data_IF_039028106293
#
_entry.id   IF_039028106293
#
_cell.length_a   1.000
_cell.length_b   1.000
_cell.length_c   1.000
_cell.angle_alpha   90.00
_cell.angle_beta   90.00
_cell.angle_gamma   90.00
#
_symmetry.space_group_name_H-M   'P 1'
#
loop_
_entity.id
_entity.type
_entity.pdbx_description
1 polymer ?
#
# COMPACT_ATOMS: atom_id res chain seq x y z
N UNK A 1 27.32 -88.50 0.20
CA UNK A 1 27.31 -87.21 -0.37
C UNK A 1 26.94 -85.86 0.13
N UNK A 2 27.50 -84.87 0.81
CA UNK A 2 27.00 -84.26 1.62
C UNK A 2 26.12 -82.81 1.43
N UNK A 3 24.71 -82.75 1.76
CA UNK A 3 24.44 -81.53 1.28
C UNK A 3 24.32 -80.83 2.35
N UNK A 4 24.96 -79.01 2.70
CA UNK A 4 25.11 -78.69 3.14
C UNK A 4 23.71 -77.13 3.25
N UNK A 5 23.15 -77.23 4.41
CA UNK A 5 22.12 -76.68 4.44
C UNK A 5 22.39 -75.04 5.32
N UNK A 6 22.87 -74.11 4.30
CA UNK A 6 23.04 -72.57 5.07
C UNK A 6 21.81 -71.84 4.87
N UNK A 7 21.89 -72.11 6.69
CA UNK A 7 20.29 -70.94 7.07
C UNK A 7 21.08 -69.50 6.97
N UNK A 8 20.35 -68.58 6.44
CA UNK A 8 20.27 -67.58 6.08
C UNK A 8 19.58 -66.62 7.39
N UNK A 9 20.18 -65.99 8.18
CA UNK A 9 19.32 -65.29 9.07
C UNK A 9 19.43 -63.88 8.26
N UNK A 10 17.68 -63.52 8.44
CA UNK A 10 17.37 -62.47 7.73
C UNK A 10 17.06 -61.76 8.79
N UNK A 11 17.44 -60.57 8.78
CA UNK A 11 17.59 -59.14 10.02
C UNK A 11 16.35 -58.45 9.92
N UNK A 12 15.15 -58.20 10.17
CA UNK A 12 14.35 -57.31 9.96
C UNK A 12 14.29 -56.06 10.50
N UNK A 13 15.12 -55.16 10.14
CA UNK A 13 14.83 -53.70 10.83
C UNK A 13 13.89 -52.96 10.58
N UNK A 14 12.74 -52.72 11.54
CA UNK A 14 11.50 -51.65 11.51
C UNK A 14 12.32 -50.57 11.85
N UNK A 15 12.52 -49.57 10.30
CA UNK A 15 12.65 -48.39 10.70
C UNK A 15 11.51 -47.65 10.57
N UNK A 16 10.57 -47.25 12.37
CA UNK A 16 9.46 -46.31 12.62
C UNK A 16 10.31 -45.11 11.83
N UNK A 17 9.57 -44.88 10.61
CA UNK A 17 9.42 -43.32 10.07
C UNK A 17 8.49 -42.71 11.18
N UNK A 18 8.78 -41.90 11.94
CA UNK A 18 8.10 -40.52 12.31
C UNK A 18 7.95 -39.18 11.53
N UNK A 19 6.59 -39.89 10.39
CA UNK A 19 6.51 -38.97 9.73
C UNK A 19 5.58 -38.07 10.53
N UNK A 20 5.61 -36.62 11.26
CA UNK A 20 5.21 -35.65 11.76
C UNK A 20 4.41 -35.08 10.53
N UNK A 21 3.16 -35.33 9.76
CA UNK A 21 2.32 -34.21 9.79
C UNK A 21 2.51 -32.91 9.65
N UNK A 22 3.13 -32.05 9.73
CA UNK A 22 3.60 -30.90 9.50
C UNK A 22 2.33 -30.01 9.13
N UNK A 23 1.42 -29.81 9.99
CA UNK A 23 0.25 -28.77 9.09
C UNK A 23 1.14 -27.50 8.75
N UNK A 24 1.15 -27.72 7.35
CA UNK A 24 1.43 -26.62 6.18
C UNK A 24 0.60 -25.51 6.66
N UNK A 25 0.85 -24.52 7.71
CA UNK A 25 -0.04 -23.22 7.79
C UNK A 25 0.15 -22.77 6.06
N UNK A 26 -0.75 -22.60 5.63
CA UNK A 26 -1.02 -21.79 4.38
C UNK A 26 -0.60 -20.15 4.80
N UNK A 27 0.58 -19.96 4.64
CA UNK A 27 1.35 -18.13 4.81
C UNK A 27 0.10 -17.61 3.76
N UNK A 28 -0.47 -16.74 4.07
CA UNK A 28 -1.55 -16.22 3.84
C UNK A 28 -0.76 -15.35 2.56
N UNK A 29 -0.53 -15.10 1.00
CA UNK A 29 -0.29 -14.55 0.35
C UNK A 29 -0.88 -13.34 0.44
N UNK A 30 0.70 -12.07 0.78
CA UNK A 30 0.11 -11.08 0.56
C UNK A 30 -0.71 -10.29 -0.47
N UNK A 31 -1.84 -9.67 0.06
CA UNK A 31 -2.58 -8.99 -1.16
C UNK A 31 -1.47 -8.35 -2.00
N UNK A 32 -1.55 -8.20 -3.67
CA UNK A 32 -0.90 -7.18 -4.01
C UNK A 32 -1.01 -6.09 -3.56
N UNK A 33 0.31 -4.93 -3.49
CA UNK A 33 0.25 -3.86 -2.95
C UNK A 33 -0.69 -2.78 -4.37
N UNK A 34 -1.57 -2.12 -3.58
CA UNK A 34 -3.05 -1.40 -4.19
C UNK A 34 -2.20 -0.70 -5.80
N UNK A 35 -2.53 -0.51 -6.23
CA UNK A 35 -2.43 0.46 -7.60
C UNK A 35 -1.91 2.02 -7.00
N UNK A 36 -0.53 2.27 -7.19
CA UNK A 36 0.05 3.13 -6.45
C UNK A 36 0.42 4.86 -7.78
N UNK A 37 -0.19 4.42 -8.64
CA UNK A 37 -0.42 5.14 -10.07
C UNK A 37 -1.29 5.19 -10.85
N UNK A 38 -1.72 6.24 -11.59
CA UNK A 38 -2.79 6.03 -12.86
C UNK A 38 -2.16 6.76 -13.84
N UNK A 39 -2.18 6.70 -15.23
CA UNK A 39 -2.11 7.48 -16.30
C UNK A 39 -3.28 8.25 -16.96
N UNK A 40 -2.96 9.27 -16.83
CA UNK A 40 -4.16 9.99 -17.33
C UNK A 40 -3.80 11.01 -18.78
N UNK A 41 -3.56 10.23 -19.59
CA UNK A 41 -3.06 11.00 -21.10
C UNK A 41 -1.49 11.05 -21.17
N UNK A 42 -1.31 12.25 -20.71
CA UNK A 42 -0.16 13.04 -20.83
C UNK A 42 1.10 12.52 -20.13
N UNK A 43 0.45 12.56 -18.85
CA UNK A 43 0.77 13.14 -17.40
C UNK A 43 0.32 11.42 -16.60
N UNK A 44 1.06 10.94 -15.39
CA UNK A 44 1.17 9.96 -14.68
C UNK A 44 0.81 10.45 -13.33
N UNK A 45 -0.22 10.01 -12.93
CA UNK A 45 -0.65 10.87 -11.48
C UNK A 45 -0.12 9.45 -10.04
N UNK A 46 0.95 9.47 -9.56
CA UNK A 46 1.14 9.04 -8.27
C UNK A 46 0.27 9.51 -7.06
N UNK A 47 -0.12 8.64 -5.91
CA UNK A 47 -0.76 8.43 -5.12
C UNK A 47 -0.44 7.51 -3.77
N UNK A 48 -0.32 8.19 -3.01
CA UNK A 48 -0.69 7.46 -1.71
C UNK A 48 -1.37 7.10 -0.11
N UNK A 49 -1.57 6.54 0.47
CA UNK A 49 -1.81 7.04 1.75
C UNK A 49 -1.29 6.11 2.97
N UNK A 50 -1.08 6.74 3.85
CA UNK A 50 -0.11 6.08 4.70
C UNK A 50 -0.44 6.95 6.28
N UNK A 51 -0.17 6.13 7.41
CA UNK A 51 -0.56 6.41 9.22
C UNK A 51 0.72 7.80 8.64
N UNK A 52 0.31 8.76 9.80
CA UNK A 52 1.32 10.02 9.85
C UNK A 52 2.31 9.51 10.74
N UNK A 53 2.15 8.49 11.48
CA UNK A 53 3.43 8.05 12.33
C UNK A 53 4.50 7.27 11.75
N UNK A 54 4.35 7.08 10.40
CA UNK A 54 5.20 6.60 9.68
C UNK A 54 6.26 7.24 8.95
N UNK A 55 5.62 8.28 8.87
CA UNK A 55 6.79 9.67 8.56
C UNK A 55 7.77 10.07 9.58
N UNK A 56 8.73 9.96 9.26
CA UNK A 56 10.28 10.58 9.76
C UNK A 56 10.06 11.73 10.59
N UNK A 57 10.80 11.77 11.54
CA UNK A 57 9.88 12.95 12.01
C UNK A 57 10.99 13.96 11.76
N UNK A 58 11.85 13.98 10.92
CA UNK A 58 12.76 15.52 10.38
C UNK A 58 11.30 15.68 9.62
N UNK A 59 10.77 14.78 8.47
CA UNK A 59 9.95 14.69 7.17
C UNK A 59 8.59 15.75 7.95
N UNK A 60 8.14 14.85 9.05
CA UNK A 60 6.49 15.61 9.44
C UNK A 60 7.03 17.40 9.98
N UNK A 61 7.94 17.16 10.81
CA UNK A 61 8.46 18.49 10.95
C UNK A 61 8.52 19.73 9.91
N UNK A 62 9.28 19.51 8.88
CA UNK A 62 9.62 20.17 7.88
C UNK A 62 8.06 21.02 7.41
N UNK A 63 7.47 19.93 7.04
CA UNK A 63 5.81 20.27 6.45
C UNK A 63 4.55 20.55 7.76
N UNK A 64 4.85 20.50 8.88
CA UNK A 64 4.01 20.82 9.97
C UNK A 64 2.66 19.70 9.91
N UNK A 65 3.20 17.93 9.71
CA UNK A 65 2.52 17.65 10.13
C UNK A 65 2.58 16.85 11.41
N UNK A 66 1.47 16.20 12.02
CA UNK A 66 1.21 15.61 13.30
C UNK A 66 1.25 14.14 13.24
N UNK A 67 2.50 13.50 13.29
CA UNK A 67 2.66 12.05 13.64
C UNK A 67 1.72 11.61 14.31
N UNK A 68 0.43 10.42 14.22
CA UNK A 68 -0.11 9.56 15.17
C UNK A 68 -0.47 8.75 14.31
N UNK A 69 -0.73 7.74 15.09
CA UNK A 69 -1.24 6.37 14.40
C UNK A 69 -2.56 6.55 13.88
N UNK A 70 -3.96 7.64 14.73
CA UNK A 70 -4.57 7.76 14.22
C UNK A 70 -5.38 8.53 13.03
N UNK A 71 -3.59 9.14 12.36
CA UNK A 71 -4.20 10.33 11.32
C UNK A 71 -3.33 9.34 9.84
N UNK A 72 -4.28 9.93 8.66
CA UNK A 72 -3.80 8.96 7.95
C UNK A 72 -3.27 10.55 6.93
N UNK A 73 -2.76 10.41 6.34
CA UNK A 73 -2.11 11.37 5.29
C UNK A 73 -2.02 10.56 3.84
N UNK A 74 -2.79 11.60 2.68
CA UNK A 74 -2.55 11.32 1.43
C UNK A 74 -1.80 12.03 0.93
N UNK A 75 -0.60 11.58 -0.22
CA UNK A 75 -0.16 12.23 -0.88
C UNK A 75 -0.38 12.14 -2.52
N UNK A 76 -0.56 13.24 -3.07
CA UNK A 76 -0.70 13.22 -5.01
C UNK A 76 0.41 13.98 -5.32
N UNK A 77 1.10 13.36 -6.59
CA UNK A 77 2.10 13.78 -7.47
C UNK A 77 1.19 13.79 -8.80
N UNK A 78 1.80 14.70 -9.52
CA UNK A 78 1.58 15.04 -10.83
C UNK A 78 2.95 14.96 -12.05
N UNK A 79 2.90 13.98 -12.56
CA UNK A 79 4.27 13.69 -13.66
C UNK A 79 3.65 13.98 -15.10
N UNK A 80 4.62 14.66 -15.73
CA UNK A 80 4.62 14.37 -17.24
C UNK A 80 5.29 13.48 -18.11
N UNK A 81 4.62 12.73 -18.58
CA UNK A 81 4.72 10.89 -18.79
C UNK A 81 6.00 11.36 -19.37
N UNK A 82 6.48 11.72 -20.29
CA UNK A 82 7.52 11.91 -21.41
C UNK A 82 8.86 12.67 -20.85
N UNK A 83 8.70 13.69 -19.90
CA UNK A 83 9.50 14.23 -19.17
C UNK A 83 10.13 13.48 -18.13
N UNK A 84 9.21 12.98 -17.42
CA UNK A 84 9.28 12.97 -15.70
C UNK A 84 9.06 14.21 -14.65
N UNK A 85 9.10 15.02 -15.19
CA UNK A 85 9.11 16.60 -14.47
C UNK A 85 7.88 16.45 -14.07
N UNK A 86 7.85 17.50 -12.61
CA UNK A 86 6.45 17.54 -11.97
C UNK A 86 5.55 18.54 -12.82
N UNK A 87 4.35 18.01 -13.05
CA UNK A 87 3.65 19.18 -13.41
C UNK A 87 2.28 19.90 -12.20
N UNK A 88 2.24 21.14 -12.13
CA UNK A 88 0.99 21.57 -11.16
C UNK A 88 -0.01 21.61 -11.99
N UNK A 89 -0.75 21.07 -10.72
CA UNK A 89 -2.32 20.16 -11.18
C UNK A 89 -3.26 21.30 -10.12
N UNK A 90 -4.09 21.33 -10.47
CA UNK A 90 -5.90 21.25 -9.23
C UNK A 90 -6.30 19.80 -8.91
N UNK A 91 -5.89 19.76 -7.69
CA UNK A 91 -6.30 18.44 -7.20
C UNK A 91 -7.24 18.16 -5.76
N UNK A 92 -8.51 18.06 -6.23
CA UNK A 92 -9.65 17.56 -4.91
C UNK A 92 -10.00 16.02 -4.58
N UNK A 93 -10.41 15.80 -3.52
CA UNK A 93 -10.27 14.73 -3.17
C UNK A 93 -11.66 14.28 -2.09
N UNK A 94 -12.38 13.71 -2.37
CA UNK A 94 -13.46 13.31 -1.59
C UNK A 94 -13.08 12.02 -0.93
N UNK A 95 -13.40 11.88 0.51
CA UNK A 95 -13.16 10.90 1.10
C UNK A 95 -13.90 10.17 2.03
N UNK A 96 -13.95 8.63 2.04
CA UNK A 96 -15.31 8.04 2.53
C UNK A 96 -14.86 6.86 3.40
N UNK A 97 -14.95 6.48 4.22
CA UNK A 97 -15.14 5.10 4.96
C UNK A 97 -16.09 3.88 4.02
N UNK A 98 -16.14 2.86 4.39
CA UNK A 98 -17.23 1.55 4.05
C UNK A 98 -17.99 1.93 4.46
N UNK A 99 -18.64 2.52 5.68
CA UNK A 99 -19.88 2.98 6.23
C UNK A 99 -20.47 3.89 5.33
N UNK A 100 -19.58 4.72 4.36
CA UNK A 100 -20.94 5.95 3.55
C UNK A 100 -20.18 6.98 4.39
N UNK A 101 -19.43 7.18 5.52
CA UNK A 101 -19.03 8.30 6.58
C UNK A 101 -18.27 9.18 5.85
N UNK A 102 -18.24 10.83 5.43
CA UNK A 102 -17.57 11.30 4.86
C UNK A 102 -15.99 12.04 5.71
N UNK A 103 -14.99 11.63 5.02
CA UNK A 103 -13.90 12.38 6.23
C UNK A 103 -13.17 13.62 5.42
N UNK A 104 -12.81 14.45 5.87
CA UNK A 104 -12.64 15.66 5.55
C UNK A 104 -11.47 15.92 5.05
N UNK A 105 -10.98 15.97 3.92
CA UNK A 105 -9.31 16.39 3.71
C UNK A 105 -9.19 17.35 2.61
N UNK A 106 -8.27 18.55 3.32
CA UNK A 106 -8.06 19.39 2.62
C UNK A 106 -6.86 19.47 2.33
N UNK A 107 -6.54 19.58 0.64
CA UNK A 107 -5.47 19.23 -0.10
C UNK A 107 -5.14 20.46 0.10
N UNK A 108 -3.36 20.64 0.61
CA UNK A 108 -2.29 21.65 0.32
C UNK A 108 -1.30 21.53 -0.92
N UNK A 109 -0.53 22.28 -1.46
CA UNK A 109 0.23 22.24 -2.54
C UNK A 109 1.41 22.30 -1.34
N UNK A 110 2.73 21.66 -1.69
CA UNK A 110 4.28 21.64 -1.07
C UNK A 110 4.84 21.71 -2.71
N UNK A 111 5.16 22.71 -2.79
CA UNK A 111 6.63 23.29 -4.55
C UNK A 111 7.74 23.25 -3.47
N UNK A 112 8.59 22.13 -4.08
CA UNK A 112 10.09 22.13 -3.74
C UNK A 112 10.70 22.54 -5.27
N UNK A 113 12.01 22.76 -5.58
CA UNK A 113 12.77 23.32 -6.93
C UNK A 113 12.49 21.89 -7.80
N UNK A 114 12.26 20.44 -7.47
CA UNK A 114 12.17 19.40 -8.43
C UNK A 114 10.74 18.60 -8.28
N UNK A 115 9.94 18.94 -7.19
CA UNK A 115 8.73 18.23 -6.99
C UNK A 115 7.53 19.28 -6.49
N UNK A 116 6.46 18.66 -6.64
CA UNK A 116 5.19 18.57 -6.65
C UNK A 116 4.30 18.04 -5.57
N UNK A 117 4.33 18.78 -4.69
CA UNK A 117 3.46 17.82 -3.83
C UNK A 117 1.95 17.86 -3.19
N UNK A 118 0.67 17.18 -3.58
CA UNK A 118 -0.70 17.67 -2.81
C UNK A 118 -0.68 16.39 -1.31
N UNK A 119 -0.69 17.32 -0.31
CA UNK A 119 -1.05 16.55 0.51
C UNK A 119 -2.10 17.24 1.66
N UNK A 120 -2.59 15.74 1.70
CA UNK A 120 -4.34 16.38 2.85
C UNK A 120 -3.80 15.03 4.33
N UNK A 121 -4.12 15.51 5.19
CA UNK A 121 -4.68 14.34 6.40
C UNK A 121 -6.40 14.59 6.96
N UNK A 122 -6.61 13.17 7.36
CA UNK A 122 -7.78 12.94 8.07
C UNK A 122 -7.68 12.01 9.51
N UNK A 123 -8.46 12.19 10.11
CA UNK A 123 -8.50 11.07 11.26
C UNK A 123 -9.23 9.79 10.79
N UNK A 124 -8.37 8.68 11.12
CA UNK A 124 -8.69 7.29 11.07
C UNK A 124 -8.62 6.95 12.30
N UNK A 125 -9.39 5.58 12.05
CA UNK A 125 -9.56 4.25 13.24
C UNK A 125 -9.12 3.36 12.93
N UNK A 126 -8.62 2.10 14.29
CA UNK A 126 -7.67 1.46 13.89
C UNK A 126 -9.02 0.46 12.92
N UNK A 127 -8.31 -0.36 11.99
CA UNK A 127 -8.61 -1.02 10.99
C UNK A 127 -9.93 -0.14 9.81
N UNK A 128 -9.94 0.93 9.83
CA UNK A 128 -10.52 1.52 8.80
C UNK A 128 -9.84 1.70 7.67
N UNK A 129 -10.94 1.54 7.00
CA UNK A 129 -10.68 1.04 5.34
C UNK A 129 -11.62 2.88 4.88
N UNK A 130 -10.35 3.32 3.85
CA UNK A 130 -10.70 4.58 3.62
C UNK A 130 -11.00 4.31 2.00
N UNK A 131 -11.98 5.28 1.14
CA UNK A 131 -11.96 5.27 -0.15
C UNK A 131 -11.82 6.62 -0.58
N UNK A 132 -10.83 7.02 -1.69
CA UNK A 132 -10.50 7.94 -1.64
C UNK A 132 -10.74 8.12 -2.85
N UNK A 133 -11.72 9.35 -3.88
CA UNK A 133 -11.73 9.46 -4.85
C UNK A 133 -11.42 11.12 -5.57
N UNK A 134 -9.95 10.94 -6.16
CA UNK A 134 -8.93 12.03 -6.34
C UNK A 134 -9.28 12.71 -7.69
N UNK A 135 -10.03 13.77 -7.87
CA UNK A 135 -9.94 14.47 -9.24
C UNK A 135 -8.88 15.43 -9.69
N UNK A 136 -8.04 15.31 -10.72
CA UNK A 136 -6.95 15.88 -10.67
C UNK A 136 -7.25 16.33 -12.08
N UNK A 137 -6.62 17.58 -12.24
CA UNK A 137 -6.54 18.42 -13.34
C UNK A 137 -5.09 19.43 -13.65
N UNK A 138 -4.30 18.43 -14.18
CA UNK A 138 -2.97 19.14 -14.71
C UNK A 138 -3.43 20.36 -14.94
N UNK A 139 -2.23 21.49 -15.21
CA UNK A 139 -1.71 22.50 -15.67
C UNK A 139 -2.25 22.39 -17.01
N UNK A 140 -2.64 23.17 -17.71
CA UNK A 140 -3.47 23.53 -19.25
C UNK A 140 -4.33 22.86 -19.98
N UNK A 141 -4.70 21.79 -18.63
CA UNK A 141 -5.95 20.71 -19.11
C UNK A 141 -7.11 21.63 -18.23
N UNK A 142 -8.18 21.18 -19.53
CA UNK A 142 -9.62 22.11 -18.80
C UNK A 142 -10.57 20.66 -18.25
N UNK A 143 -9.74 19.82 -18.57
CA UNK A 143 -10.67 18.80 -17.76
C UNK A 143 -10.11 17.56 -16.98
N UNK A 144 -10.58 17.45 -15.69
CA UNK A 144 -10.32 16.68 -14.54
C UNK A 144 -10.65 14.90 -15.28
N UNK A 145 -9.02 14.61 -14.18
CA UNK A 145 -9.21 12.77 -14.41
C UNK A 145 -9.24 11.97 -13.03
N UNK A 146 -10.53 11.22 -13.00
CA UNK A 146 -10.75 10.60 -11.68
C UNK A 146 -10.39 9.61 -11.02
N UNK A 147 -9.75 9.24 -10.37
CA UNK A 147 -8.60 7.83 -9.68
C UNK A 147 -9.82 7.74 -8.13
N UNK A 148 -10.18 6.60 -8.25
CA UNK A 148 -10.37 5.72 -6.88
C UNK A 148 -9.19 4.49 -6.69
N UNK A 149 -8.58 4.74 -5.11
CA UNK A 149 -8.42 3.61 -4.34
C UNK A 149 -8.46 3.40 -3.20
N UNK A 150 -8.36 2.49 -2.48
CA UNK A 150 -8.77 1.83 -1.20
C UNK A 150 -7.72 1.63 -0.25
N UNK A 151 -7.72 2.49 1.09
CA UNK A 151 -6.49 1.87 1.84
C UNK A 151 -7.01 2.01 3.47
N UNK A 152 -6.35 0.76 3.96
CA UNK A 152 -6.83 0.15 5.25
C UNK A 152 -5.69 0.52 6.49
N UNK A 153 -6.12 1.03 7.00
CA UNK A 153 -5.25 1.63 8.34
C UNK A 153 -5.35 0.97 9.50
N UNK A 154 -4.01 0.74 10.28
CA UNK A 154 -3.89 0.31 11.63
C UNK A 154 -3.29 0.99 12.68
N UNK A 155 -3.68 1.27 13.77
CA UNK A 155 -3.39 1.48 14.93
C UNK A 155 -3.22 1.26 16.32
N UNK A 156 -2.55 -0.48 15.84
CA UNK A 156 -2.39 -1.04 17.29
C UNK A 156 -1.08 -1.12 17.25
#
# INVERSE_FOLDING_TARGET
>A
MATKIILTLSFLSLLAACGGAGDSATVPTAEPAGQSFADIGDHVVHFNAQSTDQIPPEVARAYNIVRSKNRAMLNVSVLDEATGKPVAAVVTVKTTNLTGQLKTVTMRKIEEQEAIYYIGETPVANRETLIFDISVTPDGKTKASDIRFKQQFYSD
#
